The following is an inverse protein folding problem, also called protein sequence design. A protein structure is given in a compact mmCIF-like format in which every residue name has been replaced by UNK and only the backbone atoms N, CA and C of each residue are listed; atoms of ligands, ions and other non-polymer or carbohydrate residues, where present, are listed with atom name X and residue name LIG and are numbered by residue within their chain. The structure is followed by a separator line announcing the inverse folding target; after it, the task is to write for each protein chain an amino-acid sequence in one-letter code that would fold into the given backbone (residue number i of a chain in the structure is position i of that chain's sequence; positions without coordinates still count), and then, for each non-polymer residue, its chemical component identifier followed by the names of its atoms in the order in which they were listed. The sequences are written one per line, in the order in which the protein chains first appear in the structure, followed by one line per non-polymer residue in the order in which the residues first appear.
data_IF_020059529857
#
_entry.id   IF_020059529857
#
_cell.length_a   1.000
_cell.length_b   1.000
_cell.length_c   1.000
_cell.angle_alpha   90.00
_cell.angle_beta   90.00
_cell.angle_gamma   90.00
#
_symmetry.space_group_name_H-M   'P 1'
#
loop_
_entity.id
_entity.type
_entity.pdbx_description
1 polymer ?
#
# COMPACT_ATOMS: atom_id res chain seq x y z
N UNK A 1 10.28 -1.56 6.49
CA UNK A 1 10.16 -0.94 5.58
C UNK A 1 9.44 0.30 5.57
N UNK A 2 9.33 1.50 4.20
CA UNK A 2 8.82 2.14 4.27
C UNK A 2 8.07 2.81 2.92
N UNK A 3 6.95 3.39 3.14
CA UNK A 3 6.86 4.00 1.47
C UNK A 3 8.09 5.02 1.54
N UNK A 4 7.68 5.34 0.12
CA UNK A 4 8.80 6.09 -0.55
C UNK A 4 7.84 7.47 -0.67
N UNK A 5 8.57 8.43 -0.42
CA UNK A 5 7.94 9.49 0.06
C UNK A 5 7.68 10.47 -1.48
N UNK A 6 6.19 11.43 -1.68
CA UNK A 6 6.67 11.79 -2.85
C UNK A 6 4.81 11.17 -3.51
N UNK A 7 4.71 9.54 -3.08
CA UNK A 7 3.27 9.19 -3.87
C UNK A 7 2.36 9.75 -3.02
N UNK A 8 0.96 10.20 -3.58
CA UNK A 8 -0.10 9.98 -2.70
C UNK A 8 -1.06 8.94 -3.04
N UNK A 9 -2.11 8.75 -2.44
CA UNK A 9 -3.21 8.08 -2.28
C UNK A 9 -4.20 8.83 -2.81
N UNK A 10 -4.97 8.43 -4.08
CA UNK A 10 -6.08 9.36 -4.45
C UNK A 10 -7.36 8.60 -4.82
N UNK A 11 -8.53 8.76 -4.69
CA UNK A 11 -10.09 8.08 -4.88
C UNK A 11 -10.57 8.82 -6.27
N UNK A 12 -10.75 7.85 -6.81
CA UNK A 12 -11.02 8.03 -8.45
C UNK A 12 -12.69 7.14 -8.41
N UNK A 13 -13.91 7.93 -8.40
CA UNK A 13 -15.12 7.00 -7.95
C UNK A 13 -14.94 5.58 -6.78
N UNK A 14 -14.62 4.66 -7.31
CA UNK A 14 -14.83 3.27 -6.47
C UNK A 14 -13.52 2.71 -6.68
N UNK A 15 -12.36 3.49 -7.32
CA UNK A 15 -11.36 3.01 -7.10
C UNK A 15 -10.16 3.70 -6.78
N UNK A 16 -9.10 3.60 -5.74
CA UNK A 16 -7.87 4.09 -5.14
C UNK A 16 -6.69 4.09 -6.23
N UNK A 17 -6.16 4.99 -6.49
CA UNK A 17 -5.01 5.14 -7.17
C UNK A 17 -3.81 5.52 -6.23
N UNK A 18 -2.53 5.55 -6.78
CA UNK A 18 -1.16 5.67 -5.88
C UNK A 18 -0.40 6.68 -7.18
N UNK A 19 0.15 7.81 -7.10
CA UNK A 19 0.10 8.81 -8.36
C UNK A 19 1.78 9.99 -7.63
N UNK A 20 2.42 9.67 -8.19
CA UNK A 20 3.71 10.15 -7.75
C UNK A 20 3.82 11.70 -8.05
N UNK A 21 3.80 12.92 -6.73
CA UNK A 21 3.86 13.93 -7.04
C UNK A 21 5.05 15.00 -6.63
N UNK A 22 6.00 13.97 -6.69
CA UNK A 22 7.50 14.68 -5.52
C UNK A 22 8.03 14.72 -7.24
N UNK A 23 9.53 15.83 -7.05
CA UNK A 23 10.00 16.12 -8.57
C UNK A 23 11.02 14.89 -8.61
N UNK A 24 11.17 14.33 -7.73
CA UNK A 24 12.12 12.06 -7.74
C UNK A 24 11.40 12.19 -8.60
N UNK A 25 10.16 11.89 -8.92
CA UNK A 25 9.13 10.61 -9.25
C UNK A 25 8.72 11.35 -10.66
N UNK A 26 9.12 12.53 -10.93
CA UNK A 26 8.63 13.19 -12.54
C UNK A 26 8.83 12.09 -13.75
N UNK A 27 9.54 11.41 -13.91
CA UNK A 27 9.82 10.10 -14.79
C UNK A 27 8.70 9.10 -14.67
N UNK A 28 8.43 8.82 -13.38
CA UNK A 28 7.03 7.80 -12.67
C UNK A 28 6.26 7.31 -13.34
N UNK A 29 5.80 6.73 -14.36
CA UNK A 29 4.74 6.74 -15.42
C UNK A 29 3.78 5.75 -15.02
N UNK A 30 3.83 5.24 -14.20
CA UNK A 30 2.74 4.38 -13.72
C UNK A 30 1.87 4.94 -12.81
N UNK A 31 0.47 4.84 -13.35
CA UNK A 31 -0.91 4.54 -12.09
C UNK A 31 -0.54 3.26 -11.83
N UNK A 32 -0.81 3.14 -10.27
CA UNK A 32 -1.27 1.80 -9.75
C UNK A 32 -2.34 2.02 -9.20
N UNK A 33 -3.20 1.27 -9.56
CA UNK A 33 -4.36 0.85 -9.02
C UNK A 33 -4.47 -0.20 -7.73
N UNK A 34 -5.22 0.49 -6.59
CA UNK A 34 -4.94 -0.12 -5.21
C UNK A 34 -6.84 -0.77 -5.27
N UNK A 35 -6.86 -1.49 -4.71
CA UNK A 35 -8.75 -2.11 -4.07
C UNK A 35 -8.43 -1.40 -2.66
N UNK A 36 -9.81 -1.54 -2.05
CA UNK A 36 -10.08 -1.04 -0.65
C UNK A 36 -9.11 -1.58 0.31
N UNK A 37 -8.81 -2.70 0.13
CA UNK A 37 -8.05 -3.39 1.44
C UNK A 37 -6.80 -3.04 1.32
N UNK A 38 -5.79 -2.99 -0.11
CA UNK A 38 -4.86 -2.25 -0.62
C UNK A 38 -4.18 -0.73 -0.24
N UNK A 39 -5.60 0.11 -0.32
CA UNK A 39 -5.63 1.45 -0.05
C UNK A 39 -5.49 1.48 1.59
N UNK A 40 -5.97 0.41 2.57
CA UNK A 40 -5.92 0.65 3.48
C UNK A 40 -5.01 0.26 3.91
N UNK A 41 -4.26 -0.39 3.79
CA UNK A 41 -2.71 -0.98 3.78
C UNK A 41 -1.72 0.04 3.39
N UNK A 42 -1.92 0.67 2.44
CA UNK A 42 -1.30 1.79 2.03
C UNK A 42 -0.90 3.17 2.97
N UNK A 43 -2.33 3.50 3.44
CA UNK A 43 -2.17 4.28 4.73
C UNK A 43 -2.02 4.08 6.04
N UNK A 44 -1.82 2.74 6.42
CA UNK A 44 -1.31 2.33 7.55
C UNK A 44 0.26 2.24 7.56
N UNK A 45 0.68 1.78 6.15
CA UNK A 45 2.10 2.25 5.86
C UNK A 45 2.86 3.28 5.49
N UNK A 46 2.39 4.42 5.84
CA UNK A 46 2.28 6.07 5.82
C UNK A 46 2.99 6.46 7.20
N UNK A 47 2.32 5.43 7.99
CA UNK A 47 2.55 6.02 9.31
C UNK A 47 3.79 6.03 9.94
N UNK A 48 4.62 5.11 8.96
CA UNK A 48 5.92 4.79 9.59
C UNK A 48 6.33 4.02 9.14
N UNK A 49 7.31 3.22 9.57
CA UNK A 49 7.80 2.20 9.81
C UNK A 49 7.03 0.61 9.79
N UNK A 50 7.35 -0.29 8.46
CA UNK A 50 5.73 -1.16 8.60
C UNK A 50 7.23 -2.53 8.34
N UNK A 51 6.04 -3.55 8.50
CA UNK A 51 6.71 -4.72 8.09
C UNK A 51 5.28 -5.75 7.95
N UNK A 52 5.74 -7.14 7.43
CA UNK A 52 4.33 -8.03 7.16
C UNK A 52 3.25 -8.15 8.00
N UNK A 53 3.95 -8.37 9.56
CA UNK A 53 3.09 -8.48 10.63
C UNK A 53 2.57 -7.57 11.06
N UNK A 54 3.03 -5.82 10.90
CA UNK A 54 2.30 -5.09 11.38
C UNK A 54 0.80 -4.72 10.73
N UNK A 55 1.31 -4.71 9.49
CA UNK A 55 0.22 -4.65 8.20
C UNK A 55 -1.02 -5.81 8.40
N UNK A 56 -0.79 -6.91 8.94
CA UNK A 56 -1.19 -8.11 8.78
C UNK A 56 -2.28 -7.49 10.16
N UNK A 57 -1.49 -7.31 11.28
CA UNK A 57 -2.42 -6.88 12.80
C UNK A 57 -3.48 -5.96 12.07
N UNK A 58 -2.94 -4.87 11.79
CA UNK A 58 -3.76 -3.58 11.32
C UNK A 58 -4.85 -4.16 10.68
N UNK A 59 -4.72 -5.37 9.63
CA UNK A 59 -5.70 -5.31 8.58
C UNK A 59 -6.98 -6.44 9.67
N UNK A 60 -6.37 -7.44 10.51
CA UNK A 60 -7.17 -8.02 11.00
C UNK A 60 -8.13 -7.07 12.75
N UNK A 61 -7.62 -6.11 12.52
CA UNK A 61 -8.22 -5.15 13.56
C UNK A 61 -9.48 -4.15 13.21
N UNK A 62 -9.15 -4.09 11.82
CA UNK A 62 -10.09 -3.34 10.96
C UNK A 62 -10.94 -3.98 10.05
N UNK A 63 -10.70 -5.32 9.61
CA UNK A 63 -11.79 -6.50 8.43
C UNK A 63 -11.85 -7.54 9.70
N UNK A 64 -12.99 -8.22 9.04
CA UNK A 64 -12.99 -9.51 10.38
C UNK A 64 -12.88 -11.30 8.65
N UNK A 65 -11.56 -10.69 9.19
CA UNK A 65 -10.90 -11.86 8.34
C UNK A 65 -9.83 -12.84 9.44
N UNK A 66 -9.49 -13.66 8.74
CA UNK A 66 -8.63 -14.62 9.28
C UNK A 66 -7.15 -14.50 9.07
N UNK A 67 -6.46 -14.33 10.40
CA UNK A 67 -4.63 -14.21 10.03
C UNK A 67 -3.90 -14.53 9.28
N UNK A 68 -4.52 -16.08 8.75
CA UNK A 68 -3.89 -16.49 7.67
C UNK A 68 -3.60 -15.81 6.40
N UNK A 69 -5.35 -15.62 5.75
CA UNK A 69 -5.66 -14.79 4.32
C UNK A 69 -4.87 -13.40 5.02
N UNK A 70 -5.19 -12.92 6.08
CA UNK A 70 -4.47 -11.55 6.07
C UNK A 70 -3.08 -11.58 5.74
N UNK A 71 -2.53 -12.65 6.51
CA UNK A 71 -1.15 -12.60 5.96
C UNK A 71 -0.66 -12.82 4.77
N UNK A 72 -1.48 -13.99 3.71
CA UNK A 72 -1.27 -14.04 2.74
C UNK A 72 -1.63 -12.70 1.52
N UNK A 73 -2.30 -12.18 1.71
CA UNK A 73 -2.67 -10.89 1.06
C UNK A 73 -1.70 -10.02 1.46
N UNK A 74 -1.63 -9.65 2.53
CA UNK A 74 -0.37 -8.59 3.00
C UNK A 74 0.89 -8.79 2.25
N UNK A 75 1.25 -9.98 2.16
CA UNK A 75 2.15 -10.48 1.61
C UNK A 75 2.25 -10.19 0.16
N UNK A 76 1.53 -10.53 -0.51
CA UNK A 76 1.16 -10.34 -1.76
C UNK A 76 0.93 -8.70 -2.30
N UNK A 77 0.20 -7.31 -1.53
CA UNK A 77 0.06 -6.71 -1.37
C UNK A 77 1.96 -5.92 -1.57
N UNK A 78 2.86 -6.36 -0.46
CA UNK A 78 4.21 -5.85 -0.39
C UNK A 78 4.94 -6.28 -1.46
N UNK A 79 4.86 -7.65 -1.93
CA UNK A 79 5.65 -8.11 -2.83
C UNK A 79 5.05 -7.23 -4.46
N UNK A 80 3.61 -6.69 -4.73
CA UNK A 80 3.26 -6.02 -5.33
C UNK A 80 4.31 -4.54 -5.58
N UNK A 81 3.96 -3.79 -4.24
CA UNK A 81 4.40 -2.75 -3.83
C UNK A 81 6.32 -2.53 -4.26
N UNK A 82 6.85 -3.45 -3.94
CA UNK A 82 8.14 -3.58 -4.38
C UNK A 82 8.37 -3.44 -6.00
N UNK A 83 8.14 -4.53 -6.03
CA UNK A 83 7.71 -4.59 -7.67
C UNK A 83 7.62 -3.37 -8.56
N UNK A 84 6.54 -2.46 -8.02
CA UNK A 84 5.94 -1.09 -8.37
C UNK A 84 7.47 -0.06 -8.09
N UNK A 85 8.06 -0.63 -7.06
CA UNK A 85 9.33 0.78 -6.74
C UNK A 85 8.60 1.71 -6.13
N UNK A 86 7.24 1.82 -5.07
CA UNK A 86 7.05 2.28 -3.97
C UNK A 86 7.21 2.27 -2.62
N UNK A 87 7.96 1.33 -2.15
CA UNK A 87 8.59 1.45 -0.87
C UNK A 87 10.36 0.99 -0.97
N UNK A 88 10.51 1.21 -0.09
CA UNK A 88 11.73 0.35 0.78
C UNK A 88 11.90 -0.34 0.83
#
# INVERSE_FOLDING_TARGET
MKTIEGFKLRKLGNEYILVGESMALINFNKMITLNETAAFLWKEAEKGSFDAASLCKALCDEYDVAPEKAMTDVVATIDSWKEAGVIE
#
